data_IF_853888770223
#
_entry.id   IF_853888770223
#
_cell.length_a   1.000
_cell.length_b   1.000
_cell.length_c   1.000
_cell.angle_alpha   90.00
_cell.angle_beta   90.00
_cell.angle_gamma   90.00
#
_symmetry.space_group_name_H-M   'P 1'
#
loop_
_entity.id
_entity.type
_entity.pdbx_description
1 polymer ?
#
# COMPACT_ATOMS: atom_id res chain seq x y z
N UNK A 1 -11.98 31.45 -12.94
CA UNK A 1 -12.00 31.40 -14.32
C UNK A 1 -11.02 30.25 -14.64
N UNK A 2 -9.70 30.88 -13.96
CA UNK A 2 -8.76 30.11 -14.13
C UNK A 2 -8.57 28.69 -13.92
N UNK A 3 -8.88 28.04 -12.87
CA UNK A 3 -9.32 26.73 -12.52
C UNK A 3 -10.14 26.03 -13.58
N UNK A 4 -11.29 26.61 -13.94
CA UNK A 4 -12.12 25.90 -15.52
C UNK A 4 -11.32 25.82 -16.62
N UNK A 5 -10.62 26.80 -16.92
CA UNK A 5 -9.76 26.81 -18.29
C UNK A 5 -8.92 25.35 -17.85
N UNK A 6 -8.21 25.46 -16.67
CA UNK A 6 -7.49 24.30 -16.73
C UNK A 6 -7.67 22.97 -16.11
N UNK A 7 -9.15 23.06 -15.97
CA UNK A 7 -9.84 21.77 -16.17
C UNK A 7 -10.33 21.19 -17.36
N UNK A 8 -10.62 22.07 -18.35
CA UNK A 8 -11.13 21.95 -19.65
C UNK A 8 -9.74 21.45 -20.25
N UNK A 9 -8.55 21.89 -20.21
CA UNK A 9 -7.23 21.75 -20.87
C UNK A 9 -6.95 20.34 -20.06
N UNK A 10 -7.11 19.82 -18.81
CA UNK A 10 -6.67 18.46 -18.69
C UNK A 10 -7.61 17.68 -19.00
N UNK A 11 -8.89 17.82 -19.67
CA UNK A 11 -9.57 17.01 -19.53
C UNK A 11 -9.67 16.66 -21.24
N UNK A 12 -9.36 17.66 -21.83
CA UNK A 12 -9.02 17.61 -23.38
C UNK A 12 -7.94 16.92 -23.77
N UNK A 13 -6.70 16.96 -23.24
CA UNK A 13 -5.37 16.41 -23.18
C UNK A 13 -5.57 14.87 -23.29
N UNK A 14 -6.56 14.79 -21.84
CA UNK A 14 -6.33 13.09 -20.99
C UNK A 14 -6.82 12.45 -21.94
N UNK A 15 -8.23 13.04 -23.12
CA UNK A 15 -9.30 12.56 -24.19
C UNK A 15 -8.13 12.12 -24.84
N UNK A 16 -7.44 12.92 -25.75
CA UNK A 16 -6.35 12.60 -26.64
C UNK A 16 -5.80 11.94 -26.60
N UNK A 17 -4.80 12.02 -25.09
CA UNK A 17 -4.10 10.81 -24.78
C UNK A 17 -4.63 8.95 -24.79
N UNK A 18 -5.84 9.58 -24.07
CA UNK A 18 -6.31 7.73 -23.83
C UNK A 18 -6.66 7.28 -25.22
N UNK A 19 -6.84 8.49 -26.63
CA UNK A 19 -7.09 7.95 -27.98
C UNK A 19 -6.15 7.11 -28.82
N UNK A 20 -5.09 7.87 -28.30
CA UNK A 20 -3.78 7.09 -28.67
C UNK A 20 -2.99 6.21 -28.18
N UNK A 21 -2.97 5.96 -26.64
CA UNK A 21 -2.17 4.83 -25.99
C UNK A 21 -3.09 3.48 -26.81
N UNK A 22 -1.75 2.23 -26.76
CA UNK A 22 -2.32 1.19 -26.91
C UNK A 22 -3.22 0.41 -26.08
N UNK A 23 -3.91 -0.79 -26.34
CA UNK A 23 -5.13 -0.52 -26.58
C UNK A 23 -6.13 0.07 -26.28
N UNK A 24 -7.45 -0.58 -25.44
CA UNK A 24 -8.92 0.92 -25.26
C UNK A 24 -8.69 1.40 -24.02
N UNK A 25 -8.10 2.59 -24.14
CA UNK A 25 -8.44 3.51 -22.57
C UNK A 25 -9.60 4.52 -23.02
N UNK A 26 -9.95 4.69 -21.85
CA UNK A 26 -11.24 5.76 -21.18
C UNK A 26 -10.98 6.68 -20.09
N UNK A 27 -10.92 8.13 -20.82
CA UNK A 27 -10.93 8.77 -19.65
C UNK A 27 -11.86 9.45 -19.06
N UNK A 28 -11.50 9.92 -17.58
CA UNK A 28 -13.27 10.52 -17.39
C UNK A 28 -12.27 11.09 -16.31
N UNK A 29 -12.76 12.11 -15.93
CA UNK A 29 -12.41 13.38 -14.56
C UNK A 29 -12.93 12.93 -13.64
N UNK A 30 -12.11 13.40 -12.39
CA UNK A 30 -12.28 12.69 -11.11
C UNK A 30 -12.72 14.23 -10.69
N UNK A 31 -14.08 13.65 -9.49
CA UNK A 31 -14.92 14.13 -8.78
C UNK A 31 -13.35 15.40 -7.48
N UNK A 32 -13.87 16.57 -7.33
CA UNK A 32 -12.77 16.85 -6.26
C UNK A 32 -12.75 15.88 -4.79
N UNK A 33 -14.15 15.67 -4.32
CA UNK A 33 -14.26 14.80 -2.85
C UNK A 33 -13.70 13.50 -3.10
N UNK A 34 -13.20 13.30 -4.69
CA UNK A 34 -12.39 11.81 -4.52
C UNK A 34 -10.54 11.63 -4.69
N UNK A 35 -10.00 13.43 -4.86
CA UNK A 35 -9.01 13.75 -5.13
C UNK A 35 -8.31 12.72 -3.72
N UNK A 36 -8.44 12.90 -2.75
CA UNK A 36 -7.40 12.31 -1.32
C UNK A 36 -7.40 10.77 -1.64
N UNK A 37 -8.67 9.68 -1.96
CA UNK A 37 -8.87 8.50 -2.09
C UNK A 37 -7.94 8.36 -3.02
N UNK A 38 -7.56 9.00 -4.13
CA UNK A 38 -6.78 9.36 -5.42
C UNK A 38 -5.67 9.68 -4.88
N UNK A 39 -5.01 10.17 -4.69
CA UNK A 39 -3.68 10.66 -4.04
C UNK A 39 -3.13 9.77 -3.39
N UNK A 40 -3.63 8.37 -2.71
CA UNK A 40 -3.27 8.00 -1.63
C UNK A 40 -3.22 6.27 -2.62
N UNK A 41 -3.08 6.16 -4.19
CA UNK A 41 -3.37 5.23 -5.01
C UNK A 41 -2.58 5.44 -5.93
N UNK A 42 -2.09 6.26 -6.01
CA UNK A 42 -0.91 6.50 -7.00
C UNK A 42 0.64 6.20 -6.55
N UNK A 43 0.49 5.33 -7.86
CA UNK A 43 1.52 4.34 -7.84
C UNK A 43 3.61 4.47 -8.29
N UNK A 44 3.90 5.87 -7.35
CA UNK A 44 4.85 6.96 -7.70
C UNK A 44 5.75 6.67 -6.13
N UNK A 45 6.98 6.77 -6.32
CA UNK A 45 7.73 7.52 -5.14
C UNK A 45 8.83 8.20 -5.17
N UNK A 46 8.14 9.02 -6.64
CA UNK A 46 9.49 9.67 -7.13
C UNK A 46 8.69 11.36 -7.75
N UNK A 47 8.96 11.37 -9.02
CA UNK A 47 8.14 13.05 -9.17
C UNK A 47 7.25 13.21 -8.54
N UNK A 48 5.54 12.69 -8.94
CA UNK A 48 4.75 12.63 -8.46
C UNK A 48 4.16 12.67 -7.46
N UNK A 49 4.97 11.74 -6.27
CA UNK A 49 4.93 11.57 -4.71
C UNK A 49 5.39 13.21 -3.81
N UNK A 50 6.49 13.82 -5.00
CA UNK A 50 7.29 15.19 -4.71
C UNK A 50 6.29 16.41 -4.64
N UNK A 51 5.72 15.98 -5.97
CA UNK A 51 4.88 17.00 -6.05
C UNK A 51 3.50 16.95 -5.34
N UNK A 52 3.04 16.28 -4.94
CA UNK A 52 1.86 15.81 -4.26
C UNK A 52 1.87 16.12 -2.49
N UNK A 53 3.51 16.29 -2.53
CA UNK A 53 3.86 16.58 -1.01
C UNK A 53 4.03 18.08 -0.76
N UNK A 54 3.98 19.15 -2.13
CA UNK A 54 4.34 20.55 -1.93
C UNK A 54 2.86 20.83 -2.42
N UNK A 55 2.32 20.10 -3.25
CA UNK A 55 0.78 20.71 -3.86
C UNK A 55 -0.25 19.47 -3.63
N UNK A 56 -1.16 19.50 -3.00
CA UNK A 56 -2.34 18.90 -2.88
C UNK A 56 -2.79 18.49 -4.58
N UNK A 57 -3.02 17.14 -4.82
CA UNK A 57 -4.19 17.23 -5.85
C UNK A 57 -5.44 17.99 -6.07
N UNK A 58 -5.59 18.36 -6.73
CA UNK A 58 -6.42 19.30 -7.02
C UNK A 58 -7.81 19.06 -7.79
N UNK A 59 -6.86 19.01 -9.24
CA UNK A 59 -7.60 18.15 -10.99
C UNK A 59 -6.94 16.88 -11.17
N UNK A 60 -8.07 16.19 -11.65
CA UNK A 60 -6.89 14.71 -12.00
C UNK A 60 -7.99 14.69 -13.28
N UNK A 61 -7.32 13.57 -14.74
CA UNK A 61 -8.19 12.81 -15.28
C UNK A 61 -7.98 11.49 -14.88
N UNK A 62 -7.92 10.02 -14.40
CA UNK A 62 -8.09 9.03 -14.63
C UNK A 62 -8.35 7.98 -16.05
N UNK A 63 -7.49 7.40 -16.71
CA UNK A 63 -7.34 6.80 -17.82
C UNK A 63 -7.66 5.53 -17.11
N UNK A 64 -8.62 4.43 -18.09
CA UNK A 64 -8.80 3.21 -17.45
C UNK A 64 -9.06 2.37 -18.36
N UNK A 65 -8.35 0.85 -18.47
CA UNK A 65 -8.25 0.09 -19.53
C UNK A 65 -9.28 -1.03 -18.74
N UNK A 66 -10.20 -1.91 -19.81
CA UNK A 66 -10.77 -2.79 -19.02
C UNK A 66 -10.65 -3.75 -18.34
N UNK A 67 -9.22 -3.87 -18.27
CA UNK A 67 -8.36 -5.19 -17.60
C UNK A 67 -8.39 -4.64 -15.61
N UNK A 68 -8.95 -3.12 -15.67
CA UNK A 68 -9.25 -2.57 -14.39
C UNK A 68 -7.91 -1.97 -14.05
N UNK A 69 -6.87 -1.82 -15.13
CA UNK A 69 -5.22 -1.35 -14.86
C UNK A 69 -6.01 0.16 -15.17
N UNK A 70 -5.21 1.52 -14.51
CA UNK A 70 -5.58 2.72 -14.55
C UNK A 70 -4.05 3.76 -14.18
N UNK A 71 -4.34 4.79 -14.92
CA UNK A 71 -3.50 5.85 -15.03
C UNK A 71 -4.53 7.36 -14.72
N UNK A 72 -3.42 7.42 -14.23
CA UNK A 72 -3.83 9.09 -13.92
C UNK A 72 -3.22 10.32 -14.36
N UNK A 73 -3.60 11.66 -15.09
CA UNK A 73 -3.00 12.59 -16.01
C UNK A 73 -3.47 13.79 -14.74
N UNK A 74 -2.14 14.62 -14.05
CA UNK A 74 -2.46 15.68 -13.09
C UNK A 74 -1.95 16.94 -13.59
N UNK A 75 -2.07 17.91 -13.39
CA UNK A 75 -1.51 19.79 -13.79
C UNK A 75 -0.09 18.83 -13.12
N UNK A 76 0.78 19.53 -13.75
CA UNK A 76 1.91 20.13 -13.23
C UNK A 76 2.19 21.70 -12.60
N UNK A 77 1.65 21.23 -11.34
CA UNK A 77 1.89 22.93 -10.00
C UNK A 77 3.45 23.81 -10.06
N UNK A 78 4.16 23.15 -11.10
CA UNK A 78 5.81 23.80 -10.43
C UNK A 78 5.85 24.46 -11.73
N UNK A 79 7.47 25.41 -11.40
CA UNK A 79 7.64 26.16 -12.13
C UNK A 79 7.93 26.01 -14.42
N UNK A 80 7.66 24.53 -14.09
CA UNK A 80 7.47 23.78 -15.66
C UNK A 80 5.97 23.94 -16.22
N UNK A 81 5.62 23.88 -15.71
CA UNK A 81 3.67 23.76 -16.05
C UNK A 81 4.06 22.41 -17.13
N UNK A 82 2.28 22.00 -17.34
CA UNK A 82 2.07 21.10 -17.86
C UNK A 82 1.51 19.75 -17.36
N UNK A 83 1.55 18.26 -17.88
CA UNK A 83 0.76 17.53 -16.98
C UNK A 83 2.18 16.32 -16.67
N UNK A 84 1.39 15.97 -15.40
CA UNK A 84 2.44 14.73 -15.37
C UNK A 84 1.01 13.49 -15.51
N UNK A 85 1.66 12.13 -15.69
CA UNK A 85 1.01 10.97 -15.38
C UNK A 85 1.25 9.90 -14.58
N UNK A 86 0.74 9.06 -14.18
CA UNK A 86 1.30 8.23 -13.11
C UNK A 86 0.58 6.77 -13.59
N UNK A 87 1.15 5.93 -12.68
CA UNK A 87 0.25 4.62 -12.61
C UNK A 87 -0.77 4.33 -11.05
N UNK A 88 -1.74 4.17 -11.29
CA UNK A 88 -2.82 3.98 -10.23
C UNK A 88 -2.89 2.48 -9.64
N UNK A 89 -2.46 2.07 -8.33
CA UNK A 89 -2.40 1.07 -7.64
C UNK A 89 -3.89 0.40 -7.66
N UNK A 90 -4.36 -0.78 -8.47
CA UNK A 90 -5.83 -1.78 -8.07
C UNK A 90 -5.97 -1.57 -6.93
N UNK A 91 -7.83 -1.02 -6.53
CA UNK A 91 -7.86 -1.17 -5.16
C UNK A 91 -8.53 -2.55 -4.70
N UNK A 92 -8.64 -3.44 -5.64
CA UNK A 92 -9.15 -4.86 -5.17
C UNK A 92 -8.12 -6.08 -4.68
N UNK A 93 -6.57 -5.47 -4.51
CA UNK A 93 -5.88 -6.27 -4.29
C UNK A 93 -5.00 -5.84 -2.83
N UNK A 94 -4.84 -6.89 -1.92
CA UNK A 94 -4.34 -6.74 -0.44
C UNK A 94 -2.49 -6.05 -0.27
N UNK A 95 -2.78 -5.24 0.18
CA UNK A 95 -1.47 -4.51 0.47
C UNK A 95 0.15 -5.14 0.16
N UNK A 96 -0.09 -6.09 1.05
CA UNK A 96 0.99 -7.53 1.13
C UNK A 96 0.87 -7.67 -0.43
N UNK A 97 0.59 -7.80 -1.34
CA UNK A 97 0.64 -7.92 -2.60
C UNK A 97 1.72 -7.18 -3.20
N UNK A 98 1.78 -6.14 -3.00
CA UNK A 98 2.45 -4.67 -3.30
C UNK A 98 4.15 -4.89 -2.48
N UNK A 99 4.25 -5.38 -1.51
CA UNK A 99 5.65 -5.25 -0.43
C UNK A 99 6.85 -5.68 -1.06
N UNK A 100 6.75 -6.14 -2.71
CA UNK A 100 7.96 -6.38 -2.98
C UNK A 100 8.09 -5.74 -4.57
N UNK A 101 7.23 -5.08 -5.03
CA UNK A 101 7.01 -4.73 -6.01
C UNK A 101 7.42 -3.19 -6.19
N UNK A 102 8.42 -3.11 -6.81
CA UNK A 102 8.80 -1.75 -7.14
C UNK A 102 8.34 -0.77 -8.27
N UNK A 103 7.77 0.53 -7.48
CA UNK A 103 6.99 1.64 -8.23
C UNK A 103 7.14 1.47 -9.63
N UNK A 104 5.96 1.17 -10.52
CA UNK A 104 6.02 2.20 -11.97
C UNK A 104 7.05 3.47 -12.15
N UNK A 105 6.55 4.25 -11.10
CA UNK A 105 7.08 5.69 -10.82
C UNK A 105 6.71 6.49 -12.29
N UNK A 106 5.89 7.69 -12.44
CA UNK A 106 5.03 8.35 -13.00
C UNK A 106 5.83 9.16 -14.18
N UNK A 107 5.41 10.19 -14.79
CA UNK A 107 6.44 10.45 -15.82
C UNK A 107 6.09 11.87 -15.81
N UNK A 108 7.07 13.10 -16.55
CA UNK A 108 6.61 14.59 -17.18
C UNK A 108 6.11 14.21 -18.77
N UNK A 109 4.95 14.65 -18.86
CA UNK A 109 4.10 15.05 -19.82
C UNK A 109 4.87 16.11 -20.97
N UNK A 110 4.65 15.88 -22.37
CA UNK A 110 4.85 16.90 -23.31
C UNK A 110 3.85 18.03 -23.20
N UNK A 111 3.94 19.32 -23.91
CA UNK A 111 2.67 19.89 -24.44
C UNK A 111 1.66 18.95 -25.37
N UNK A 112 2.23 18.01 -25.99
CA UNK A 112 1.90 17.62 -27.24
C UNK A 112 1.11 16.34 -26.56
N UNK A 113 0.14 16.02 -27.20
CA UNK A 113 -0.39 14.74 -26.35
C UNK A 113 -0.11 13.14 -27.37
N UNK A 114 0.36 13.54 -28.67
CA UNK A 114 0.81 12.33 -29.93
C UNK A 114 1.90 12.22 -28.88
N UNK A 115 3.52 12.59 -28.80
CA UNK A 115 4.24 12.87 -28.60
C UNK A 115 4.28 11.96 -27.08
N UNK A 116 3.21 12.38 -26.07
CA UNK A 116 3.58 11.96 -24.59
C UNK A 116 3.02 10.83 -24.77
N UNK A 117 1.61 10.01 -25.84
CA UNK A 117 1.19 8.64 -25.77
C UNK A 117 2.55 7.60 -26.15
N UNK A 118 3.54 8.19 -27.08
CA UNK A 118 4.27 7.29 -27.68
C UNK A 118 5.56 7.13 -26.29
N UNK A 119 5.67 8.31 -25.55
CA UNK A 119 6.69 8.32 -24.44
C UNK A 119 5.91 7.03 -23.51
N UNK A 120 4.41 7.45 -23.31
CA UNK A 120 3.88 6.59 -22.07
C UNK A 120 3.87 4.67 -22.63
N UNK A 121 3.78 5.01 -24.05
CA UNK A 121 3.68 3.76 -24.45
C UNK A 121 5.10 2.97 -24.33
N UNK A 122 6.21 4.07 -24.50
CA UNK A 122 7.63 2.97 -24.29
C UNK A 122 8.11 2.92 -23.02
N UNK A 123 7.58 3.33 -22.46
CA UNK A 123 8.34 3.85 -20.33
C UNK A 123 7.15 3.07 -19.66
N UNK A 124 6.69 4.19 -19.34
CA UNK A 124 5.45 4.00 -18.10
C UNK A 124 4.87 2.65 -18.37
N UNK A 125 3.92 2.37 -19.16
CA UNK A 125 3.32 0.93 -19.98
C UNK A 125 4.21 0.46 -19.31
N UNK A 126 5.07 -0.14 -20.07
CA UNK A 126 6.21 -1.62 -19.51
C UNK A 126 6.36 -1.76 -18.51
N UNK A 127 7.03 -0.74 -17.62
CA UNK A 127 7.18 -0.75 -16.15
C UNK A 127 6.03 -1.22 -15.56
N UNK A 128 4.69 -0.32 -15.75
CA UNK A 128 3.41 -0.67 -15.03
C UNK A 128 2.77 -2.16 -15.23
N UNK A 129 2.94 -2.38 -16.53
CA UNK A 129 2.18 -3.74 -16.52
C UNK A 129 3.47 -5.39 -16.39
N UNK A 130 4.49 -4.65 -16.15
CA UNK A 130 5.52 -5.49 -15.25
C UNK A 130 5.10 -5.79 -13.87
N UNK A 131 4.78 -4.57 -13.50
CA UNK A 131 4.17 -4.43 -11.58
C UNK A 131 2.71 -4.66 -11.61
N UNK A 132 1.92 -4.71 -11.90
CA UNK A 132 0.70 -5.36 -12.58
C UNK A 132 0.74 -7.05 -12.54
N UNK A 133 1.57 -7.70 -13.46
CA UNK A 133 1.37 -8.59 -13.45
C UNK A 133 2.40 -9.57 -12.30
N UNK A 134 3.05 -8.37 -11.56
CA UNK A 134 4.14 -9.08 -10.07
C UNK A 134 2.70 -9.62 -9.01
N UNK A 135 2.06 -7.83 -8.77
CA UNK A 135 0.66 -7.93 -8.06
C UNK A 135 0.07 -9.13 -8.27
N UNK A 136 -0.47 -9.48 -9.50
CA UNK A 136 -1.24 -10.66 -9.61
C UNK A 136 -0.54 -11.34 -9.85
N UNK A 137 0.45 -12.12 -9.46
CA UNK A 137 1.58 -13.40 -9.39
C UNK A 137 1.70 -13.58 -7.55
N UNK A 138 1.83 -12.11 -7.14
CA UNK A 138 1.34 -12.13 -5.42
C UNK A 138 0.50 -12.50 -4.98
N UNK A 139 -1.04 -12.28 -5.72
CA UNK A 139 -2.01 -12.41 -5.16
C UNK A 139 -2.92 -13.80 -5.69
N UNK A 140 -2.40 -14.50 -6.80
CA UNK A 140 -2.76 -15.61 -7.48
C UNK A 140 -2.41 -17.20 -6.70
N UNK A 141 -0.56 -16.64 -6.12
CA UNK A 141 -0.02 -17.39 -5.87
C UNK A 141 -0.32 -18.41 -4.57
N UNK A 142 -1.53 -17.62 -3.89
CA UNK A 142 -1.90 -17.78 -1.97
C UNK A 142 -0.69 -17.98 -1.34
N UNK A 143 0.61 -17.26 -2.07
CA UNK A 143 1.83 -17.48 -1.89
C UNK A 143 2.62 -16.21 -2.43
N UNK A 144 2.48 -15.54 -1.01
CA UNK A 144 4.12 -14.42 -1.19
C UNK A 144 4.63 -15.16 -1.73
N UNK A 145 5.59 -14.79 -2.73
CA UNK A 145 6.72 -15.24 -3.21
C UNK A 145 7.15 -15.64 -1.71
N UNK A 146 8.21 -17.34 -1.73
CA UNK A 146 8.25 -18.03 -0.99
C UNK A 146 9.00 -17.42 0.78
N UNK A 147 8.14 -16.51 1.00
CA UNK A 147 8.90 -16.50 3.23
C UNK A 147 8.17 -17.78 3.56
N UNK A 148 7.85 -18.82 3.08
CA UNK A 148 7.90 -20.00 3.47
C UNK A 148 8.50 -20.51 4.37
N UNK A 149 9.96 -19.92 4.39
CA UNK A 149 10.76 -19.60 5.27
C UNK A 149 11.32 -18.61 6.01
N UNK A 150 10.62 -17.91 7.15
CA UNK A 150 10.88 -16.85 7.78
C UNK A 150 10.60 -16.73 9.14
N UNK A 151 11.84 -16.42 9.98
CA UNK A 151 11.88 -16.39 11.49
C UNK A 151 11.39 -15.20 11.98
N UNK A 152 10.00 -14.63 12.05
CA UNK A 152 9.84 -14.05 12.82
C UNK A 152 10.86 -13.84 14.41
N UNK A 153 11.82 -12.88 14.89
CA UNK A 153 12.10 -12.65 16.14
C UNK A 153 11.20 -11.14 16.57
N UNK A 154 10.88 -11.44 18.01
CA UNK A 154 10.02 -10.67 18.59
C UNK A 154 10.60 -10.03 19.82
N UNK A 155 10.55 -9.32 19.68
CA UNK A 155 11.35 -8.76 21.55
C UNK A 155 9.97 -8.52 22.47
N UNK A 156 10.48 -8.77 23.61
CA UNK A 156 9.48 -9.16 24.58
C UNK A 156 9.70 -8.09 25.75
N UNK A 157 8.76 -7.63 26.56
CA UNK A 157 8.48 -6.57 26.72
C UNK A 157 9.62 -6.72 28.22
N UNK A 158 10.00 -7.77 28.67
CA UNK A 158 11.09 -8.26 29.89
C UNK A 158 12.47 -8.03 29.05
N UNK A 159 13.13 -7.74 27.02
CA UNK A 159 14.33 -7.24 27.40
C UNK A 159 14.89 -8.88 25.94
N UNK A 160 13.29 -9.91 25.94
CA UNK A 160 13.86 -11.45 25.41
C UNK A 160 13.92 -11.18 24.38
N UNK A 161 14.18 -12.14 23.16
CA UNK A 161 13.53 -12.09 21.81
C UNK A 161 12.96 -13.60 22.11
N UNK A 162 11.56 -13.39 21.70
CA UNK A 162 10.70 -14.83 21.26
C UNK A 162 10.14 -14.96 19.79
N UNK A 163 10.38 -16.22 19.36
CA UNK A 163 9.73 -16.49 18.01
C UNK A 163 8.90 -17.73 18.01
N UNK A 164 8.19 -17.72 17.39
CA UNK A 164 6.82 -19.25 17.39
C UNK A 164 7.79 -20.26 16.70
N UNK A 165 7.10 -21.64 16.93
CA UNK A 165 7.67 -22.70 16.23
C UNK A 165 7.90 -22.26 14.89
N UNK A 166 9.29 -22.86 14.66
CA UNK A 166 9.59 -22.81 13.56
C UNK A 166 10.01 -24.64 12.90
N UNK A 167 10.70 -24.30 11.75
CA UNK A 167 10.44 -25.71 11.38
C UNK A 167 12.12 -26.71 11.80
N UNK A 168 12.49 -27.88 11.72
CA UNK A 168 13.60 -28.28 12.44
C UNK A 168 15.30 -27.76 11.84
N UNK A 169 14.85 -27.38 10.51
CA UNK A 169 15.97 -26.78 10.16
C UNK A 169 16.43 -25.15 11.00
N UNK A 170 15.52 -24.25 11.01
CA UNK A 170 15.58 -22.55 11.64
C UNK A 170 15.62 -23.21 12.91
N UNK A 171 14.55 -24.36 13.64
CA UNK A 171 14.94 -24.31 14.99
C UNK A 171 16.61 -24.65 15.65
N UNK A 172 17.28 -25.38 14.69
CA UNK A 172 18.84 -26.16 14.37
C UNK A 172 19.78 -25.04 14.52
N UNK A 173 19.35 -23.73 13.58
CA UNK A 173 19.66 -22.44 14.02
C UNK A 173 19.61 -21.52 15.20
N UNK A 174 18.91 -21.59 15.32
CA UNK A 174 18.25 -20.63 17.09
C UNK A 174 18.66 -20.99 18.13
N UNK A 175 19.04 -22.90 18.47
CA UNK A 175 18.94 -23.17 19.35
C UNK A 175 20.37 -23.39 19.28
N UNK A 176 21.83 -22.99 18.19
CA UNK A 176 22.77 -23.18 18.20
C UNK A 176 23.83 -21.40 18.48
N UNK A 177 22.73 -20.95 18.62
CA UNK A 177 22.50 -19.29 18.38
C UNK A 177 22.18 -18.60 20.39
N UNK A 178 21.92 -19.76 21.19
CA UNK A 178 21.19 -19.69 22.93
C UNK A 178 19.91 -19.27 22.87
N UNK A 179 18.65 -19.61 21.86
CA UNK A 179 17.55 -20.06 21.58
C UNK A 179 17.33 -20.70 22.85
N UNK A 180 16.13 -21.18 23.54
CA UNK A 180 15.63 -22.44 24.37
C UNK A 180 14.29 -22.45 23.65
N UNK A 181 13.93 -23.42 23.14
CA UNK A 181 12.65 -24.12 23.11
C UNK A 181 11.82 -24.44 24.29
N UNK A 182 11.22 -23.77 24.09
CA UNK A 182 9.89 -24.14 25.52
C UNK A 182 9.03 -25.67 25.42
N UNK A 183 9.52 -26.90 26.01
CA UNK A 183 8.54 -27.96 25.53
C UNK A 183 6.85 -28.27 25.12
N UNK A 184 6.53 -27.15 25.99
CA UNK A 184 5.08 -27.11 25.92
C UNK A 184 4.44 -26.40 25.01
N UNK A 185 4.93 -25.42 24.75
CA UNK A 185 4.56 -23.73 23.76
C UNK A 185 4.85 -24.58 22.12
N UNK A 186 6.23 -25.10 22.21
CA UNK A 186 7.39 -24.71 21.02
C UNK A 186 8.27 -23.71 20.48
N UNK A 187 7.74 -22.68 21.00
CA UNK A 187 8.30 -21.21 21.03
C UNK A 187 9.62 -21.34 21.43
N UNK A 188 10.79 -20.57 20.74
CA UNK A 188 12.15 -20.37 20.90
C UNK A 188 12.61 -19.07 21.64
N UNK A 189 12.94 -19.01 22.84
CA UNK A 189 13.23 -17.54 23.42
C UNK A 189 14.31 -17.30 23.51
N UNK A 190 15.02 -16.13 23.63
CA UNK A 190 17.00 -15.66 23.87
C UNK A 190 16.78 -14.64 25.23
N UNK A 191 17.19 -15.25 26.28
CA UNK A 191 17.05 -14.45 27.36
C UNK A 191 17.87 -12.88 26.85
N UNK A 192 17.62 -11.77 28.24
CA UNK A 192 18.26 -10.60 28.36
C UNK A 192 19.40 -10.92 29.16
N UNK A 193 19.23 -12.20 29.77
CA UNK A 193 20.61 -11.21 31.24
C UNK A 193 22.22 -11.53 30.93
N UNK A 194 22.48 -11.79 29.41
CA UNK A 194 23.53 -10.99 28.69
C UNK A 194 23.30 -10.16 27.52
N UNK A 195 23.29 -9.13 27.35
CA UNK A 195 22.83 -8.56 26.05
C UNK A 195 23.84 -8.09 25.05
N UNK A 196 25.19 -8.58 25.57
CA UNK A 196 26.48 -8.64 24.56
C UNK A 196 26.11 -10.00 23.96
N UNK A 197 25.78 -10.81 24.60
CA UNK A 197 25.81 -12.67 24.20
C UNK A 197 24.51 -12.31 22.89
N UNK A 198 23.37 -11.66 23.53
CA UNK A 198 21.91 -11.63 22.62
C UNK A 198 21.90 -10.74 21.49
N UNK A 199 23.01 -9.55 21.57
CA UNK A 199 23.03 -8.70 20.81
C UNK A 199 23.94 -9.61 19.62
N UNK A 200 24.83 -10.48 19.69
CA UNK A 200 25.97 -11.32 18.82
C UNK A 200 25.19 -12.38 18.58
N UNK A 201 24.77 -13.15 19.03
CA UNK A 201 23.53 -14.33 18.64
C UNK A 201 22.45 -13.75 17.60
N UNK A 202 21.72 -12.36 17.55
CA UNK A 202 20.81 -11.67 16.81
C UNK A 202 21.54 -11.54 15.07
N UNK A 203 22.99 -10.71 15.74
CA UNK A 203 23.72 -10.77 14.45
C UNK A 203 24.26 -11.74 13.92
N UNK A 204 24.17 -13.14 14.34
CA UNK A 204 24.78 -14.18 13.61
C UNK A 204 23.76 -14.77 12.92
N UNK A 205 22.23 -14.94 13.42
CA UNK A 205 21.44 -15.56 12.93
C UNK A 205 20.53 -15.30 11.92
N UNK A 206 20.48 -14.27 11.72
CA UNK A 206 20.48 -13.94 10.14
C UNK A 206 20.89 -14.37 8.83
N UNK A 207 22.35 -14.45 8.94
CA UNK A 207 23.30 -14.50 7.88
C UNK A 207 22.73 -16.05 7.81
N UNK A 208 22.94 -16.76 8.90
CA UNK A 208 22.95 -18.36 9.00
C UNK A 208 21.44 -18.85 8.52
N UNK A 209 20.64 -18.10 8.77
CA UNK A 209 19.23 -18.65 8.14
C UNK A 209 19.00 -18.08 6.69
N UNK A 210 19.35 -17.25 6.35
CA UNK A 210 19.53 -16.56 4.89
C UNK A 210 20.50 -17.86 4.16
N UNK A 211 21.18 -18.32 4.80
CA UNK A 211 22.35 -19.09 3.92
C UNK A 211 21.95 -20.84 3.50
N UNK A 212 20.47 -20.76 4.72
CA UNK A 212 19.44 -22.04 4.20
C UNK A 212 18.29 -21.52 3.69
N UNK A 213 17.87 -20.28 3.26
CA UNK A 213 16.84 -19.81 2.46
C UNK A 213 16.08 -19.46 3.11
N UNK A 214 16.00 -19.31 4.61
CA UNK A 214 15.07 -18.52 5.61
C UNK A 214 15.66 -17.43 5.48
N UNK A 215 14.34 -16.49 5.64
CA UNK A 215 14.37 -14.99 5.34
C UNK A 215 14.50 -14.90 7.33
N UNK A 216 15.10 -13.27 7.82
CA UNK A 216 14.90 -12.86 9.07
C UNK A 216 13.76 -11.74 8.87
N UNK A 217 13.24 -11.73 10.19
CA UNK A 217 12.46 -10.49 10.58
C UNK A 217 12.52 -10.17 12.04
N UNK A 218 12.79 -8.84 12.59
CA UNK A 218 12.95 -8.35 14.05
C UNK A 218 11.91 -7.25 14.55
N UNK A 219 11.04 -7.65 14.99
CA UNK A 219 9.75 -6.88 15.56
C UNK A 219 10.20 -6.46 16.66
N UNK A 220 9.26 -4.89 17.17
CA UNK A 220 9.28 -4.49 19.04
C UNK A 220 7.68 -5.06 18.84
N UNK A 221 7.49 -5.54 20.04
CA UNK A 221 6.03 -5.69 20.75
C UNK A 221 5.36 -4.32 20.28
N UNK A 222 4.29 -4.32 19.42
CA UNK A 222 4.08 -2.59 19.64
C UNK A 222 3.35 -2.51 20.49
N UNK A 223 3.22 -1.29 20.83
CA UNK A 223 2.78 -1.49 22.48
C UNK A 223 0.89 -0.58 21.93
N UNK A 224 0.36 -1.17 22.76
CA UNK A 224 -1.10 -1.03 22.90
C UNK A 224 -1.98 -0.68 21.56
N UNK A 225 -2.64 -1.85 21.19
CA UNK A 225 -4.16 -1.47 20.67
C UNK A 225 -4.86 -0.46 21.53
N UNK A 226 -5.37 0.58 21.14
CA UNK A 226 -5.91 1.50 21.74
C UNK A 226 -7.50 0.78 21.83
N UNK A 227 -8.32 0.14 23.04
CA UNK A 227 -9.98 -0.34 22.91
C UNK A 227 -10.52 0.54 21.82
N UNK A 228 -10.95 -0.79 20.75
CA UNK A 228 -12.40 -0.09 19.99
C UNK A 228 -13.44 0.06 21.28
N UNK A 229 -13.98 1.30 20.66
CA UNK A 229 -15.06 1.94 21.55
C UNK A 229 -16.11 1.20 20.95
N UNK A 230 -16.70 0.87 21.30
CA UNK A 230 -18.07 0.15 20.65
C UNK A 230 -19.01 0.96 20.55
N UNK A 231 -19.69 1.18 19.46
CA UNK A 231 -21.03 2.43 19.30
C UNK A 231 -21.76 2.10 20.48
N UNK A 232 -22.38 2.87 21.16
CA UNK A 232 -23.15 2.99 22.35
C UNK A 232 -24.68 2.28 21.82
N UNK A 233 -25.13 1.29 22.33
CA UNK A 233 -26.64 1.06 21.24
C UNK A 233 -27.53 2.33 21.79
N UNK A 234 -28.35 2.32 20.52
CA UNK A 234 -29.50 3.43 20.76
C UNK A 234 -30.50 3.33 21.92
N UNK A 235 -31.02 4.04 22.50
CA UNK A 235 -32.09 3.57 23.73
C UNK A 235 -33.27 3.19 22.90
N UNK A 236 -34.51 2.36 23.15
CA UNK A 236 -35.34 2.45 22.78
C UNK A 236 -36.36 4.23 22.93
N UNK A 237 -36.93 4.20 21.99
CA UNK A 237 -37.79 5.59 22.06
C UNK A 237 -39.05 4.96 23.13
N UNK A 238 -39.72 5.85 23.82
CA UNK A 238 -40.94 5.77 24.14
C UNK A 238 -42.06 6.45 23.57
N UNK A 239 -42.97 5.06 23.36
CA UNK A 239 -44.50 5.18 22.61
C UNK A 239 -45.13 6.69 23.42
N UNK A 240 -45.41 7.42 22.51
CA UNK A 240 -46.11 8.58 23.01
C UNK A 240 -47.95 8.74 23.73
N UNK A 241 -47.77 8.58 24.83
CA UNK A 241 -49.04 8.78 25.09
C UNK A 241 -50.08 10.18 24.82
N UNK A 242 -51.09 9.21 23.85
CA UNK A 242 -52.48 9.54 23.28
C UNK A 242 -53.15 10.35 24.52
N UNK A 243 -53.13 11.74 24.98
CA UNK A 243 -54.02 12.26 25.90
C UNK A 243 -55.69 12.70 24.81
N UNK A 244 -56.60 11.98 25.15
CA UNK A 244 -57.76 12.60 24.70
C UNK A 244 -58.18 14.05 25.37
N UNK A 245 -58.70 14.46 24.44
CA UNK A 245 -59.62 15.91 24.87
C UNK A 245 -60.90 15.39 24.89
N UNK A 246 -61.40 16.02 25.98
CA UNK A 246 -63.19 16.21 26.00
C UNK A 246 -63.44 16.93 26.47
N UNK A 247 -64.88 17.83 25.80
CA UNK A 247 -65.43 19.38 26.38
C UNK A 247 -66.24 18.79 27.20
N UNK A 248 -67.03 19.75 27.62
CA UNK A 248 -68.09 19.61 28.27
C UNK A 248 -68.40 19.71 29.77
N UNK A 249 -69.44 20.42 30.44
CA UNK A 249 -70.09 22.01 30.37
C UNK A 249 -70.15 23.27 31.36
#
# INVERSE_FOLDING_TARGET
MHDHENSERLASYADVLAGELPDTWISSPVPADANNNLADRIWDLDLVADLLAEHPLQQAAVLSRPDGAQLVVLDRHDERNGFLIAAVAPRALPDEAYRTVPEPNGIALTDDPFLSAEQVAGDLLPRYDTALAQVRHNTLGGIQPSQADRVVLTWQPDGSVATAPVDGRAGAVLISNGFVQDPQSGIYSLNSDDTQAQARALREIGPQLEAIGIGTALQHPAGRAAPTSAPAAVPPVPAGTRVPATRGR
#
